data_IF_325252534202
#
_entry.id   IF_325252534202
#
_cell.length_a   1.000
_cell.length_b   1.000
_cell.length_c   1.000
_cell.angle_alpha   90.00
_cell.angle_beta   90.00
_cell.angle_gamma   90.00
#
_symmetry.space_group_name_H-M   'P 1'
#
loop_
_entity.id
_entity.type
_entity.pdbx_description
1 polymer ?
#
# COMPACT_ATOMS: atom_id res chain seq x y z
N UNK A 1 -9.43 -3.41 -40.31
CA UNK A 1 -8.59 -4.42 -39.81
C UNK A 1 -9.13 -4.66 -38.23
N UNK A 2 -9.28 -5.92 -38.28
CA UNK A 2 -10.48 -6.67 -37.09
C UNK A 2 -8.93 -6.66 -35.97
N UNK A 3 -9.91 -5.99 -34.69
CA UNK A 3 -9.00 -6.15 -33.19
C UNK A 3 -9.30 -7.44 -32.55
N UNK A 4 -8.25 -8.17 -32.59
CA UNK A 4 -8.59 -9.73 -31.75
C UNK A 4 -8.36 -9.18 -30.04
N UNK A 5 -9.79 -10.01 -29.31
CA UNK A 5 -9.69 -9.90 -28.09
C UNK A 5 -8.26 -9.90 -27.26
N UNK A 6 -8.09 -9.10 -26.65
CA UNK A 6 -6.98 -9.74 -25.88
C UNK A 6 -7.25 -10.50 -24.16
N UNK A 7 -6.99 -11.78 -24.47
CA UNK A 7 -7.29 -12.60 -23.51
C UNK A 7 -7.03 -11.68 -21.69
N UNK A 8 -7.93 -11.90 -21.21
CA UNK A 8 -7.92 -10.97 -19.51
C UNK A 8 -7.19 -12.43 -18.67
N UNK A 9 -5.76 -11.97 -18.86
CA UNK A 9 -4.96 -13.12 -18.11
C UNK A 9 -5.24 -12.82 -16.55
N UNK A 10 -6.21 -13.69 -15.78
CA UNK A 10 -6.36 -13.50 -14.19
C UNK A 10 -5.04 -13.11 -13.47
N UNK A 11 -4.91 -12.21 -12.82
CA UNK A 11 -3.35 -12.28 -11.96
C UNK A 11 -3.03 -13.26 -11.38
N UNK A 12 -2.01 -13.97 -11.48
CA UNK A 12 -1.73 -15.24 -10.61
C UNK A 12 -1.19 -14.96 -9.30
N UNK A 13 -1.11 -15.85 -8.41
CA UNK A 13 -0.58 -15.66 -7.14
C UNK A 13 0.01 -14.41 -6.77
N UNK A 14 1.62 -14.78 -7.72
CA UNK A 14 2.54 -13.65 -7.41
C UNK A 14 2.11 -12.37 -7.83
N UNK A 15 0.97 -12.06 -8.69
CA UNK A 15 0.41 -10.98 -9.19
C UNK A 15 -0.22 -10.09 -8.04
N UNK A 16 -0.94 -10.97 -7.37
CA UNK A 16 -1.82 -10.80 -6.28
C UNK A 16 -0.85 -10.20 -5.20
N UNK A 17 0.50 -10.93 -4.70
CA UNK A 17 1.58 -10.43 -4.01
C UNK A 17 2.07 -9.37 -4.29
N UNK A 18 2.33 -9.16 -5.46
CA UNK A 18 2.97 -7.64 -5.97
C UNK A 18 2.09 -6.41 -5.80
N UNK A 19 1.04 -7.21 -6.27
CA UNK A 19 -0.25 -6.16 -5.65
C UNK A 19 -0.11 -5.93 -3.98
N UNK A 20 -0.23 -6.65 -3.57
CA UNK A 20 -0.27 -6.59 -2.11
C UNK A 20 0.92 -5.53 -1.47
N UNK A 21 2.30 -6.03 -2.33
CA UNK A 21 3.30 -5.61 -1.74
C UNK A 21 3.20 -3.92 -2.39
N UNK A 22 2.74 -3.65 -3.11
CA UNK A 22 2.48 -2.36 -3.95
C UNK A 22 1.61 -1.23 -2.91
N UNK A 23 0.68 -2.14 -2.47
CA UNK A 23 -0.53 -1.65 -1.30
C UNK A 23 0.15 -1.16 0.23
N UNK A 24 1.66 -1.78 0.31
CA UNK A 24 2.35 -1.47 1.11
C UNK A 24 3.67 -0.07 1.18
N UNK A 25 3.91 -0.14 -0.10
CA UNK A 25 4.71 1.26 -0.32
C UNK A 25 3.86 2.67 -0.45
N UNK A 26 2.44 2.39 -0.59
CA UNK A 26 1.33 4.15 -0.11
C UNK A 26 1.72 4.52 -1.40
N UNK A 27 1.08 4.28 -2.53
CA UNK A 27 0.50 4.88 -3.39
C UNK A 27 -0.64 6.31 -3.54
N UNK A 28 -0.98 6.00 -2.31
CA UNK A 28 -1.98 7.04 -2.62
C UNK A 28 -2.50 8.47 -0.73
N UNK A 29 -1.46 9.16 -1.16
CA UNK A 29 -1.71 10.51 -1.27
C UNK A 29 -0.85 11.57 -1.40
N UNK A 30 -1.37 11.87 -2.72
CA UNK A 30 -0.97 13.52 -3.58
C UNK A 30 -1.88 14.26 -3.75
N UNK A 31 -3.15 14.52 -3.40
CA UNK A 31 -4.02 14.85 -4.04
C UNK A 31 -4.49 16.19 -3.18
N UNK A 32 -4.42 16.22 -1.50
CA UNK A 32 -5.25 17.94 -1.21
C UNK A 32 -3.65 18.61 -0.31
N UNK A 33 -2.62 18.11 -0.49
CA UNK A 33 -1.81 19.19 0.79
C UNK A 33 -1.70 20.45 0.32
N UNK A 34 -2.36 20.98 -0.32
CA UNK A 34 -2.26 22.66 -0.47
C UNK A 34 -3.46 23.74 -0.11
N UNK A 35 -4.27 22.91 0.56
CA UNK A 35 -4.71 24.13 1.63
C UNK A 35 -4.23 23.38 3.31
N UNK A 36 -4.29 22.38 3.50
CA UNK A 36 -4.43 22.19 5.38
C UNK A 36 -3.15 22.03 5.59
N UNK A 37 -2.19 22.27 4.67
CA UNK A 37 -0.84 22.16 4.96
C UNK A 37 -0.29 23.58 5.79
N UNK A 38 -0.59 24.47 5.92
CA UNK A 38 -0.73 25.50 6.83
C UNK A 38 -1.06 25.45 8.18
N UNK A 39 -2.24 24.49 8.30
CA UNK A 39 -2.57 24.43 9.32
C UNK A 39 -2.53 22.86 10.18
N UNK A 40 -2.07 21.75 9.17
CA UNK A 40 -2.02 20.52 9.94
C UNK A 40 -0.30 20.34 10.22
N UNK A 41 0.03 20.24 11.64
CA UNK A 41 1.52 20.45 12.59
C UNK A 41 2.19 18.73 11.50
N UNK A 42 3.17 19.73 10.63
CA UNK A 42 3.83 18.63 10.17
C UNK A 42 4.34 17.31 11.14
N UNK A 43 4.45 17.43 12.99
CA UNK A 43 4.47 16.51 13.67
C UNK A 43 3.84 15.55 13.62
N UNK A 44 2.79 16.01 13.68
CA UNK A 44 1.62 14.52 13.36
C UNK A 44 1.71 13.87 12.36
N UNK A 45 1.63 14.55 11.10
CA UNK A 45 2.01 13.49 9.97
C UNK A 45 3.24 12.84 10.02
N UNK A 46 4.37 13.43 10.79
CA UNK A 46 5.32 12.21 11.05
C UNK A 46 4.98 10.85 11.91
N UNK A 47 4.68 11.52 12.86
CA UNK A 47 4.13 10.34 14.22
C UNK A 47 3.15 9.55 13.43
N UNK A 48 2.34 9.86 12.74
CA UNK A 48 1.52 9.00 12.24
C UNK A 48 1.73 8.11 11.46
N UNK A 49 2.95 8.48 10.01
CA UNK A 49 3.23 7.59 9.69
C UNK A 49 3.90 6.41 10.18
N UNK A 50 5.22 6.93 10.81
CA UNK A 50 6.06 6.20 11.79
C UNK A 50 5.14 5.13 12.38
N UNK A 51 3.92 5.09 13.05
CA UNK A 51 3.27 4.56 14.15
C UNK A 51 2.50 3.61 12.94
N UNK A 52 1.98 3.96 11.79
CA UNK A 52 1.21 2.99 11.02
C UNK A 52 2.13 2.40 10.01
N UNK A 53 3.66 2.26 9.84
CA UNK A 53 4.62 2.30 9.45
C UNK A 53 5.02 1.10 10.36
N UNK A 54 5.18 0.88 11.63
CA UNK A 54 5.61 -0.07 12.86
C UNK A 54 4.68 -0.85 12.63
N UNK A 55 3.28 -0.45 13.12
CA UNK A 55 1.85 -1.07 13.25
C UNK A 55 2.18 -2.71 11.88
N UNK A 56 1.99 -1.72 10.79
CA UNK A 56 1.89 -2.66 9.71
C UNK A 56 3.03 -3.70 9.54
N UNK A 57 4.47 -2.97 9.95
CA UNK A 57 5.21 -4.32 9.97
C UNK A 57 5.32 -5.29 10.78
N UNK A 58 4.65 -4.93 11.86
CA UNK A 58 4.69 -6.11 13.13
C UNK A 58 3.41 -7.01 12.36
N UNK A 59 2.17 -6.15 11.71
CA UNK A 59 1.56 -7.02 11.57
C UNK A 59 1.72 -8.09 10.58
N UNK A 60 2.28 -7.45 9.54
CA UNK A 60 3.09 -8.75 8.26
C UNK A 60 3.67 -9.85 8.97
N UNK A 61 4.79 -9.43 10.01
CA UNK A 61 5.57 -10.46 10.55
C UNK A 61 4.84 -11.38 11.54
N UNK A 62 3.70 -10.89 12.33
CA UNK A 62 2.59 -11.82 12.72
C UNK A 62 2.06 -12.73 11.59
N UNK A 63 1.35 -12.24 10.69
CA UNK A 63 0.96 -12.87 9.56
C UNK A 63 1.84 -14.02 9.21
N UNK A 64 3.46 -13.89 8.52
CA UNK A 64 3.80 -14.61 8.25
C UNK A 64 4.57 -15.82 9.34
N UNK A 65 4.92 -15.16 10.47
CA UNK A 65 4.95 -16.38 11.74
C UNK A 65 3.69 -17.11 11.83
N UNK A 66 2.50 -16.27 11.40
CA UNK A 66 1.44 -17.82 11.78
C UNK A 66 1.54 -18.72 10.81
N UNK A 67 1.38 -18.50 9.38
CA UNK A 67 1.10 -18.95 8.44
C UNK A 67 2.85 -20.22 8.29
N UNK A 68 3.93 -20.22 8.77
CA UNK A 68 4.95 -20.51 8.80
C UNK A 68 5.13 -21.79 10.30
N UNK A 69 4.28 -21.79 11.69
CA UNK A 69 4.38 -22.08 12.67
C UNK A 69 2.86 -23.55 12.47
#
# INVERSE_FOLDING_TARGET
MNKMPEPTRQAGFFATMKAVLWSFVGIRRRHDARHDADSLDPKAVIVAGLLGGVIFVLALVGVVSWIVR
#
